data_IF_401407442753
#
_entry.id   IF_401407442753
#
_cell.length_a   1.000
_cell.length_b   1.000
_cell.length_c   1.000
_cell.angle_alpha   90.00
_cell.angle_beta   90.00
_cell.angle_gamma   90.00
#
_symmetry.space_group_name_H-M   'P 1'
#
loop_
_entity.id
_entity.type
_entity.pdbx_description
1 polymer ?
#
# COMPACT_ATOMS: atom_id res chain seq x y z
N UNK A 1 -13.85 12.59 9.06
CA UNK A 1 -14.41 11.55 9.04
C UNK A 1 -13.68 11.38 7.22
N UNK A 2 -13.82 10.40 6.69
CA UNK A 2 -13.09 10.09 5.47
C UNK A 2 -13.57 10.52 4.10
N UNK A 3 -13.05 11.50 3.15
CA UNK A 3 -13.45 11.12 1.87
C UNK A 3 -13.83 10.04 1.09
N UNK A 4 -12.85 8.96 1.54
CA UNK A 4 -13.20 7.56 0.37
C UNK A 4 -14.39 6.92 0.81
N UNK A 5 -14.91 7.48 1.94
CA UNK A 5 -16.31 6.61 2.32
C UNK A 5 -17.67 7.51 2.20
N UNK A 6 -17.38 8.77 2.06
CA UNK A 6 -18.57 9.61 2.00
C UNK A 6 -18.07 10.67 1.39
N UNK A 7 -19.10 10.88 0.37
CA UNK A 7 -19.14 11.51 -1.15
C UNK A 7 -19.41 13.06 -0.16
N UNK A 8 -19.97 13.78 0.02
CA UNK A 8 -20.20 15.07 0.56
C UNK A 8 -18.77 15.12 1.10
N UNK A 9 -18.37 14.35 1.97
CA UNK A 9 -16.91 14.74 2.44
C UNK A 9 -15.83 14.59 0.88
N UNK A 10 -15.87 13.78 0.35
CA UNK A 10 -15.24 13.93 -0.83
C UNK A 10 -15.55 14.94 -1.78
N UNK A 11 -16.87 15.42 -1.96
CA UNK A 11 -16.82 17.15 -3.00
C UNK A 11 -15.92 17.94 -1.67
N UNK A 12 -16.38 18.15 -0.48
CA UNK A 12 -15.77 19.01 0.26
C UNK A 12 -13.68 19.25 -0.02
N UNK A 13 -13.45 18.07 -0.06
CA UNK A 13 -12.16 17.63 0.13
C UNK A 13 -11.84 17.97 -1.06
N UNK A 14 -12.09 18.09 -2.25
CA UNK A 14 -11.68 18.15 -4.01
C UNK A 14 -12.00 19.29 -4.03
N UNK A 15 -13.13 20.31 -3.55
CA UNK A 15 -13.22 21.73 -3.63
C UNK A 15 -12.44 22.48 -2.82
N UNK A 16 -11.64 21.94 -1.72
CA UNK A 16 -10.55 22.30 -0.53
C UNK A 16 -9.11 22.60 -1.59
N UNK A 17 -9.15 21.23 -2.67
CA UNK A 17 -7.88 21.38 -3.49
C UNK A 17 -7.86 22.23 -4.87
N UNK A 18 -8.92 22.43 -4.96
CA UNK A 18 -9.46 23.01 -6.14
C UNK A 18 -9.19 24.72 -5.81
N UNK A 19 -9.30 25.40 -4.32
CA UNK A 19 -9.16 26.51 -3.88
C UNK A 19 -7.07 26.49 -4.29
N UNK A 20 -6.53 25.87 -4.01
CA UNK A 20 -4.81 25.83 -4.40
C UNK A 20 -4.97 26.03 -5.63
N UNK A 21 -5.23 25.11 -6.59
CA UNK A 21 -4.94 24.60 -7.50
C UNK A 21 -5.40 25.69 -8.40
N UNK A 22 -6.39 26.62 -8.61
CA UNK A 22 -7.48 27.34 -9.33
C UNK A 22 -8.12 26.59 -10.67
N UNK A 23 -8.27 25.23 -10.35
CA UNK A 23 -9.05 24.28 -11.16
C UNK A 23 -9.85 23.99 -10.11
N UNK A 24 -11.29 23.30 -10.71
CA UNK A 24 -12.37 22.80 -10.54
C UNK A 24 -11.98 21.41 -10.84
N UNK A 25 -11.99 20.46 -9.37
CA UNK A 25 -11.62 18.59 -9.54
C UNK A 25 -12.85 18.27 -8.66
N UNK A 26 -13.82 18.89 -8.40
CA UNK A 26 -15.52 18.48 -7.46
C UNK A 26 -15.94 17.36 -8.43
N UNK A 27 -15.56 17.42 -9.66
CA UNK A 27 -16.32 16.79 -10.45
C UNK A 27 -15.96 15.24 -10.47
N UNK A 28 -14.74 14.44 -9.44
CA UNK A 28 -14.25 13.26 -9.79
C UNK A 28 -15.23 13.09 -8.85
N UNK A 29 -15.97 13.93 -7.80
CA UNK A 29 -16.75 13.01 -6.72
C UNK A 29 -18.63 13.17 -6.97
N UNK A 30 -18.84 14.29 -7.48
CA UNK A 30 -20.46 14.92 -7.76
C UNK A 30 -20.90 13.58 -7.75
N UNK A 31 -20.60 12.96 -8.72
CA UNK A 31 -21.84 11.57 -9.37
C UNK A 31 -21.71 10.55 -7.92
N UNK A 32 -21.09 11.22 -7.23
CA UNK A 32 -20.92 10.04 -6.21
C UNK A 32 -21.46 11.10 -4.86
N UNK A 33 -21.90 11.85 -4.54
CA UNK A 33 -21.99 13.09 -3.67
C UNK A 33 -22.41 12.40 -2.30
N UNK A 34 -24.02 11.55 -2.56
CA UNK A 34 -24.55 11.13 -1.91
C UNK A 34 -24.05 9.86 -1.29
N UNK A 35 -23.31 9.05 -1.81
CA UNK A 35 -22.70 7.94 -1.62
C UNK A 35 -22.16 8.11 -0.28
N UNK A 36 -22.57 7.11 0.87
CA UNK A 36 -22.10 7.16 2.03
C UNK A 36 -22.17 5.41 2.89
N UNK A 37 -20.96 4.89 2.33
CA UNK A 37 -20.43 3.48 3.10
C UNK A 37 -20.38 3.55 4.61
N UNK A 38 -21.52 2.29 4.76
CA UNK A 38 -21.78 2.61 6.46
C UNK A 38 -21.09 0.22 6.81
N UNK A 39 -20.67 0.50 7.95
CA UNK A 39 -20.22 -0.42 8.23
C UNK A 39 -20.79 -1.98 8.34
N UNK A 40 -22.28 -1.73 8.80
CA UNK A 40 -23.18 -2.83 8.08
C UNK A 40 -23.69 -2.92 6.56
N UNK A 41 -23.16 -1.78 6.04
CA UNK A 41 -22.95 -2.10 4.49
C UNK A 41 -21.88 -3.13 4.12
N UNK A 42 -20.79 -2.78 4.15
CA UNK A 42 -19.90 -3.38 3.91
C UNK A 42 -19.31 -4.88 4.20
N UNK A 43 -20.22 -5.52 5.58
CA UNK A 43 -20.38 -6.83 6.59
C UNK A 43 -21.03 -7.55 4.81
N UNK A 44 -22.09 -6.86 4.28
CA UNK A 44 -23.55 -7.17 3.73
C UNK A 44 -22.25 -8.14 2.11
N UNK A 45 -22.16 -6.61 1.79
CA UNK A 45 -21.16 -6.80 0.35
C UNK A 45 -19.91 -5.91 0.49
N UNK A 46 -18.68 -6.09 0.08
CA UNK A 46 -17.97 -5.36 -0.40
C UNK A 46 -18.12 -4.36 -1.11
N UNK A 47 -17.78 -2.66 -1.24
CA UNK A 47 -17.94 -1.79 -1.30
C UNK A 47 -16.54 -0.95 -2.28
N UNK A 48 -16.76 -0.53 -2.96
CA UNK A 48 -16.00 0.33 -4.04
C UNK A 48 -15.73 1.36 -3.55
N UNK A 49 -14.56 2.46 -2.92
CA UNK A 49 -14.39 3.38 -2.63
C UNK A 49 -14.40 4.71 -3.69
N UNK A 50 -14.58 5.85 -2.99
CA UNK A 50 -15.02 7.05 -3.95
C UNK A 50 -13.38 7.69 -4.26
N UNK A 51 -13.14 8.12 -5.38
CA UNK A 51 -12.18 9.50 -5.64
C UNK A 51 -12.18 10.51 -4.92
N UNK A 52 -10.47 10.31 -3.79
CA UNK A 52 -10.46 11.32 -3.32
C UNK A 52 -8.69 12.18 -3.15
N UNK A 53 -9.14 13.37 -3.04
CA UNK A 53 -7.49 14.13 -3.09
C UNK A 53 -6.26 13.79 -2.63
N UNK A 54 -6.80 12.86 -1.44
CA UNK A 54 -5.50 12.12 -0.58
C UNK A 54 -4.72 11.15 -1.42
N UNK A 55 -5.12 10.46 -2.51
CA UNK A 55 -4.74 9.70 -3.53
C UNK A 55 -4.73 10.00 -5.18
N UNK A 56 -3.90 9.79 -5.85
CA UNK A 56 -3.43 10.29 -7.21
C UNK A 56 -4.22 10.00 -8.07
N UNK A 57 -5.12 8.69 -7.70
CA UNK A 57 -5.75 8.16 -9.09
C UNK A 57 -6.79 8.03 -9.09
N UNK A 58 -7.95 7.39 -9.99
CA UNK A 58 -9.24 7.34 -9.82
C UNK A 58 -10.04 6.59 -9.66
N UNK A 59 -11.11 6.33 -9.10
CA UNK A 59 -12.01 5.09 -8.71
C UNK A 59 -13.22 5.38 -9.59
N UNK A 60 -12.86 4.63 -11.07
CA UNK A 60 -13.86 5.12 -12.15
C UNK A 60 -13.97 3.96 -12.55
N UNK A 61 -15.48 3.56 -13.32
CA UNK A 61 -15.88 2.10 -14.39
C UNK A 61 -15.35 2.07 -15.49
N UNK A 62 -14.72 3.27 -15.90
CA UNK A 62 -14.23 3.38 -16.94
C UNK A 62 -12.60 3.33 -17.16
N UNK A 63 -12.31 3.52 -16.26
CA UNK A 63 -10.39 3.48 -15.98
C UNK A 63 -9.99 3.38 -14.50
N UNK A 64 -9.13 2.22 -15.02
CA UNK A 64 -8.46 1.30 -13.38
C UNK A 64 -7.71 2.83 -12.93
N UNK A 65 -7.83 2.54 -11.18
CA UNK A 65 -6.74 3.32 -10.90
C UNK A 65 -5.46 3.20 -11.19
N UNK A 66 -4.65 4.00 -11.60
CA UNK A 66 -3.54 4.47 -11.84
C UNK A 66 -2.89 5.70 -10.69
N UNK A 67 -1.38 5.12 -10.08
CA UNK A 67 -1.20 6.27 -9.23
C UNK A 67 -0.68 7.96 -10.53
N UNK A 68 -0.51 8.55 -9.75
CA UNK A 68 -0.43 10.25 -10.15
C UNK A 68 -1.27 10.28 -12.02
N UNK A 69 -2.17 9.97 -11.91
CA UNK A 69 -3.48 10.03 -12.98
C UNK A 69 -3.83 11.36 -13.19
N UNK A 70 -4.03 11.54 -12.13
CA UNK A 70 -5.24 12.97 -11.47
C UNK A 70 -3.90 13.94 -11.87
N UNK A 71 -2.17 13.59 -11.58
CA UNK A 71 -1.06 15.01 -11.64
C UNK A 71 -0.80 15.07 -12.93
N UNK A 72 -1.35 14.11 -13.88
CA UNK A 72 -1.18 14.09 -15.44
C UNK A 72 -2.58 14.59 -16.40
N UNK A 73 -3.44 14.31 -15.65
CA UNK A 73 -4.93 14.94 -16.33
C UNK A 73 -5.21 16.10 -15.79
N UNK A 74 -5.38 16.21 -14.35
CA UNK A 74 -5.72 16.60 -13.59
C UNK A 74 -5.11 18.66 -13.47
N UNK A 75 -3.68 18.11 -13.81
CA UNK A 75 -2.61 19.14 -13.60
C UNK A 75 -2.80 19.77 -12.17
N UNK A 76 -2.64 18.72 -11.45
CA UNK A 76 -2.55 18.70 -9.87
C UNK A 76 -1.11 18.46 -9.56
N UNK A 77 -0.05 19.56 -9.05
CA UNK A 77 1.53 19.71 -8.49
C UNK A 77 1.81 18.20 -7.89
N UNK A 78 2.84 18.05 -8.14
CA UNK A 78 3.53 16.64 -7.37
C UNK A 78 3.84 17.41 -6.05
N UNK A 79 4.23 17.17 -4.65
CA UNK A 79 4.43 17.90 -3.61
C UNK A 79 6.18 18.07 -3.54
N UNK A 80 6.45 18.31 -4.70
CA UNK A 80 7.88 18.26 -4.78
C UNK A 80 8.25 20.15 -4.85
N UNK A 81 9.85 20.52 -4.79
CA UNK A 81 10.03 21.44 -4.48
C UNK A 81 9.61 22.01 -6.65
N UNK A 82 9.82 21.58 -7.24
CA UNK A 82 9.15 22.01 -8.78
C UNK A 82 8.21 22.00 -9.10
N UNK A 83 7.38 21.46 -8.25
CA UNK A 83 5.75 20.98 -8.29
C UNK A 83 5.53 19.71 -9.41
N UNK A 84 6.26 19.20 -9.74
CA UNK A 84 6.62 17.57 -11.05
C UNK A 84 7.49 16.59 -10.38
N UNK A 85 7.44 15.81 -10.95
CA UNK A 85 8.36 14.74 -10.96
C UNK A 85 9.88 15.28 -10.82
N UNK A 86 10.48 15.00 -9.56
CA UNK A 86 11.75 15.46 -9.41
C UNK A 86 13.08 14.78 -9.80
N UNK A 87 13.55 14.50 -10.93
CA UNK A 87 14.53 13.89 -11.50
C UNK A 87 15.80 14.71 -10.37
N UNK A 88 16.11 15.73 -10.00
CA UNK A 88 17.22 16.46 -9.25
C UNK A 88 17.06 16.96 -8.16
N UNK A 89 17.39 16.37 -7.32
CA UNK A 89 17.69 16.49 -5.89
C UNK A 89 18.91 17.26 -5.50
N UNK A 90 18.68 18.67 -5.37
CA UNK A 90 19.26 19.73 -4.86
C UNK A 90 19.96 20.00 -3.06
N UNK A 91 19.06 19.32 -2.23
CA UNK A 91 18.89 19.49 -0.84
C UNK A 91 20.70 19.36 -0.81
N UNK A 92 21.31 19.82 0.26
CA UNK A 92 22.74 19.57 0.66
C UNK A 92 23.84 18.14 0.82
N UNK A 93 22.90 17.52 1.33
CA UNK A 93 22.92 15.91 1.62
C UNK A 93 23.18 15.28 0.41
N UNK A 94 21.89 15.43 -0.42
CA UNK A 94 22.01 14.55 -1.46
C UNK A 94 23.16 14.72 -2.34
N UNK A 95 23.12 16.32 -2.74
CA UNK A 95 24.69 16.82 -3.17
C UNK A 95 26.04 16.31 -3.01
N UNK A 96 25.93 16.24 -1.55
CA UNK A 96 27.43 15.65 -0.80
C UNK A 96 27.49 14.22 -1.18
N UNK A 97 26.38 13.42 -1.13
CA UNK A 97 26.91 12.26 -0.80
C UNK A 97 26.58 11.61 -2.12
N UNK A 98 26.68 12.46 -3.63
CA UNK A 98 26.35 12.10 -4.90
C UNK A 98 25.06 11.49 -5.52
N UNK A 99 23.82 11.93 -4.66
CA UNK A 99 22.68 11.33 -5.08
C UNK A 99 21.90 12.40 -5.33
N UNK A 100 22.26 13.54 -5.92
CA UNK A 100 21.34 14.78 -6.58
C UNK A 100 21.37 13.95 -8.31
N UNK A 101 21.99 13.03 -8.68
CA UNK A 101 21.13 12.42 -10.24
C UNK A 101 21.32 10.63 -9.58
N UNK A 102 20.54 10.35 -11.00
CA UNK A 102 20.69 8.33 -10.66
C UNK A 102 21.92 7.99 -10.96
N UNK A 103 22.91 7.42 -10.23
CA UNK A 103 24.19 6.83 -10.25
C UNK A 103 23.78 5.52 -9.94
N UNK A 104 25.02 4.27 -10.94
CA UNK A 104 24.91 3.31 -9.99
C UNK A 104 25.75 3.36 -9.04
N UNK A 105 25.45 2.51 -8.23
CA UNK A 105 25.95 1.75 -6.86
C UNK A 105 26.42 0.41 -6.58
N UNK A 106 27.34 -0.18 -6.73
CA UNK A 106 27.72 -1.49 -5.91
C UNK A 106 26.73 -1.73 -4.86
N UNK A 107 26.71 -2.62 -3.90
CA UNK A 107 25.89 -3.28 -2.83
C UNK A 107 27.31 -3.53 -1.72
N UNK A 108 27.01 -2.16 -0.77
CA UNK A 108 27.74 -1.91 0.33
C UNK A 108 28.57 -3.48 0.93
N UNK A 109 29.59 -3.33 1.32
CA UNK A 109 30.20 -4.65 2.05
C UNK A 109 30.16 -4.06 3.43
N UNK A 110 29.51 -5.22 4.13
CA UNK A 110 28.68 -5.52 5.53
C UNK A 110 29.86 -5.70 6.13
N UNK A 111 30.84 -6.15 5.81
CA UNK A 111 31.75 -6.65 6.32
C UNK A 111 31.38 -7.96 8.14
N UNK A 112 30.32 -8.48 7.33
CA UNK A 112 30.06 -9.36 8.40
C UNK A 112 30.51 -11.05 8.36
N UNK A 113 30.90 -11.31 6.99
CA UNK A 113 31.40 -12.61 7.21
C UNK A 113 32.68 -12.41 7.58
N UNK A 114 33.83 -11.87 7.12
CA UNK A 114 34.92 -11.90 7.11
C UNK A 114 35.29 -12.00 8.54
N UNK A 115 35.08 -11.76 9.61
CA UNK A 115 35.29 -11.33 11.45
C UNK A 115 34.63 -12.90 11.84
N UNK A 116 33.88 -13.75 11.05
CA UNK A 116 33.95 -15.09 11.89
C UNK A 116 33.84 -15.84 11.36
N UNK A 117 34.33 -16.02 9.87
CA UNK A 117 34.40 -17.35 9.13
C UNK A 117 35.82 -17.83 10.24
N UNK A 118 35.64 -19.35 9.86
CA UNK A 118 36.62 -20.52 10.31
C UNK A 118 36.62 -20.20 11.99
N UNK A 119 35.94 -19.41 12.76
CA UNK A 119 36.32 -19.01 13.93
C UNK A 119 35.64 -20.31 14.87
N UNK A 120 34.94 -21.11 14.44
CA UNK A 120 34.25 -22.22 14.78
C UNK A 120 33.71 -23.45 14.47
N UNK A 121 35.16 -24.17 13.88
CA UNK A 121 34.78 -24.68 12.76
C UNK A 121 34.09 -26.12 13.20
N UNK A 122 32.80 -26.82 12.18
CA UNK A 122 32.71 -28.29 12.82
C UNK A 122 33.29 -29.16 11.52
N UNK A 123 34.28 -29.14 11.07
CA UNK A 123 34.39 -30.52 9.94
C UNK A 123 34.33 -30.35 8.78
N UNK A 124 33.53 -29.41 8.05
CA UNK A 124 32.89 -28.89 7.07
C UNK A 124 33.08 -27.61 6.22
N UNK A 125 33.14 -27.82 5.19
CA UNK A 125 33.89 -26.48 4.17
C UNK A 125 33.38 -25.37 4.42
N UNK A 126 33.39 -24.38 4.94
CA UNK A 126 32.26 -22.79 4.81
C UNK A 126 32.81 -22.07 3.17
N UNK A 127 31.43 -21.29 3.10
CA UNK A 127 31.34 -20.76 2.22
C UNK A 127 30.68 -19.15 1.97
N UNK A 128 31.20 -18.12 2.01
CA UNK A 128 30.72 -17.14 2.00
C UNK A 128 29.38 -16.79 0.17
N UNK A 129 28.22 -16.31 0.96
CA UNK A 129 26.96 -16.29 -0.17
C UNK A 129 26.70 -14.81 0.12
N UNK A 130 26.01 -14.16 -0.68
CA UNK A 130 24.72 -13.20 -0.88
C UNK A 130 23.56 -13.96 0.21
N UNK A 131 23.17 -13.60 0.85
CA UNK A 131 21.74 -13.72 1.95
C UNK A 131 20.79 -12.82 1.61
N UNK A 132 20.05 -13.72 0.16
CA UNK A 132 18.74 -12.68 -0.14
C UNK A 132 17.29 -13.64 0.63
N UNK A 133 16.75 -12.10 1.41
CA UNK A 133 15.39 -12.54 2.02
C UNK A 133 14.29 -12.27 1.15
N UNK A 134 13.99 -12.87 -0.02
CA UNK A 134 12.64 -12.43 -1.15
C UNK A 134 11.43 -12.95 -0.29
N UNK A 135 10.05 -12.47 0.10
CA UNK A 135 8.92 -12.66 0.18
C UNK A 135 8.30 -14.55 -0.27
N UNK A 136 8.35 -15.26 0.37
CA UNK A 136 7.85 -16.54 0.60
C UNK A 136 6.64 -16.81 0.10
N UNK A 137 6.41 -17.71 -1.02
CA UNK A 137 5.24 -17.99 -1.55
C UNK A 137 4.03 -18.32 -0.79
N UNK A 138 4.32 -18.80 0.59
CA UNK A 138 3.78 -19.78 1.58
C UNK A 138 3.19 -18.63 2.99
N UNK A 139 3.58 -17.33 2.53
CA UNK A 139 2.57 -16.54 3.62
C UNK A 139 3.72 -15.52 4.11
N UNK A 140 3.12 -14.60 5.38
CA UNK A 140 4.52 -14.17 6.27
C UNK A 140 4.38 -14.86 7.58
N UNK A 141 5.55 -14.47 8.11
CA UNK A 141 5.76 -14.67 9.67
C UNK A 141 4.38 -15.12 10.56
N UNK A 142 3.41 -14.83 10.67
CA UNK A 142 2.32 -14.58 11.34
C UNK A 142 1.37 -16.30 10.20
N UNK A 143 1.60 -16.57 9.27
CA UNK A 143 1.14 -17.70 8.29
C UNK A 143 2.07 -19.26 8.61
N UNK A 144 3.16 -19.11 9.14
CA UNK A 144 4.15 -20.23 9.37
C UNK A 144 3.90 -20.92 10.94
N UNK A 145 2.90 -20.46 11.76
CA UNK A 145 3.07 -20.87 12.85
C UNK A 145 1.28 -21.59 13.08
N UNK A 146 0.69 -21.52 12.36
CA UNK A 146 -0.85 -21.84 12.00
C UNK A 146 -0.89 -23.68 11.77
N UNK A 147 0.04 -24.14 11.81
CA UNK A 147 -0.38 -25.70 11.05
C UNK A 147 -0.27 -26.76 12.20
N UNK A 148 -1.06 -26.61 13.33
CA UNK A 148 -0.81 -27.32 14.22
C UNK A 148 -2.30 -27.88 14.84
N UNK A 149 -2.78 -26.72 15.14
CA UNK A 149 -4.29 -26.20 15.78
C UNK A 149 -5.41 -26.56 15.34
N UNK A 150 -5.79 -26.06 14.01
CA UNK A 150 -6.90 -26.15 13.77
C UNK A 150 -7.88 -27.19 12.84
N UNK A 151 -7.32 -28.32 12.89
CA UNK A 151 -7.21 -29.49 12.61
C UNK A 151 -8.64 -31.07 13.02
N UNK A 152 -9.15 -30.11 13.88
CA UNK A 152 -10.38 -31.10 14.89
C UNK A 152 -11.30 -29.99 16.13
N UNK A 153 -11.48 -29.57 15.82
CA UNK A 153 -12.95 -29.42 16.67
C UNK A 153 -14.42 -28.59 15.59
N UNK A 154 -15.01 -29.56 15.05
CA UNK A 154 -16.08 -29.45 14.87
C UNK A 154 -16.95 -30.17 15.95
N UNK A 155 -17.73 -29.42 17.19
CA UNK A 155 -18.73 -30.34 17.79
C UNK A 155 -19.70 -30.94 16.97
N UNK A 156 -19.69 -32.18 17.06
CA UNK A 156 -20.65 -32.96 16.63
C UNK A 156 -21.86 -32.44 17.16
N UNK A 157 -23.10 -31.52 16.70
CA UNK A 157 -24.54 -31.57 17.82
C UNK A 157 -24.77 -32.76 18.20
N UNK A 158 -25.17 -33.92 18.99
CA UNK A 158 -25.71 -34.99 19.00
C UNK A 158 -27.35 -34.63 19.61
N UNK A 159 -28.09 -35.04 18.93
CA UNK A 159 -29.66 -35.80 18.80
C UNK A 159 -30.37 -34.40 20.10
N UNK A 160 -31.98 -33.79 20.01
CA UNK A 160 -32.62 -34.43 20.63
C UNK A 160 -33.76 -33.82 19.97
N UNK A 161 -34.87 -34.57 19.79
CA UNK A 161 -36.33 -35.12 19.93
C UNK A 161 -37.28 -33.96 18.78
N UNK A 162 -38.29 -34.52 17.91
CA UNK A 162 -39.22 -35.17 18.14
C UNK A 162 -40.51 -34.50 17.38
N UNK A 163 -41.30 -34.71 16.51
CA UNK A 163 -43.01 -34.94 16.21
C UNK A 163 -43.59 -33.33 16.79
N UNK A 164 -43.91 -32.97 15.64
CA UNK A 164 -45.16 -32.57 15.60
C UNK A 164 -46.06 -32.49 14.04
N UNK A 165 -46.97 -33.03 13.44
CA UNK A 165 -47.83 -32.58 12.47
C UNK A 165 -47.94 -31.60 11.34
#
# INVERSE_FOLDING_TARGET
MAPETNGQVAVKAWQALSNITGRDHTHLALNKEDEKIRFRDIQAQPRKIISSPTWSGLEDEHVSYNACYTNVHELIPWRTLSGRQQLYQDHEWMRAFGESLLVYRPPIDTRAAAPVMGKSPNGNKEKALNFLTPHQKWGHSLNLQRQLIDADVRPRRSNCLAERR
#
